data_IF_775723747649
#
_entry.id   IF_775723747649
#
_cell.length_a   1.000
_cell.length_b   1.000
_cell.length_c   1.000
_cell.angle_alpha   90.00
_cell.angle_beta   90.00
_cell.angle_gamma   90.00
#
_symmetry.space_group_name_H-M   'P 1'
#
loop_
_entity.id
_entity.type
_entity.pdbx_description
1 polymer ?
#
# COMPACT_ATOMS: atom_id res chain seq x y z
N UNK A 1 -56.77 -19.82 -60.87
CA UNK A 1 -55.31 -18.83 -60.21
C UNK A 1 -55.00 -19.36 -59.30
N UNK A 2 -54.78 -20.23 -58.54
CA UNK A 2 -53.98 -20.54 -57.35
C UNK A 2 -52.69 -21.07 -56.73
N UNK A 3 -52.10 -22.03 -57.39
CA UNK A 3 -50.54 -22.66 -56.50
C UNK A 3 -49.65 -21.33 -56.51
N UNK A 4 -49.64 -20.78 -57.51
CA UNK A 4 -48.04 -19.54 -57.88
C UNK A 4 -48.30 -18.11 -57.48
N UNK A 5 -48.87 -18.08 -56.77
CA UNK A 5 -49.81 -17.25 -56.02
C UNK A 5 -49.73 -17.02 -54.72
N UNK A 6 -50.06 -18.37 -54.10
CA UNK A 6 -49.72 -18.84 -52.65
C UNK A 6 -48.70 -19.17 -52.23
N UNK A 7 -47.66 -19.45 -53.30
CA UNK A 7 -46.21 -19.62 -52.84
C UNK A 7 -45.81 -18.24 -52.51
N UNK A 8 -45.78 -17.51 -53.41
CA UNK A 8 -45.32 -16.10 -53.48
C UNK A 8 -46.08 -15.32 -52.05
N UNK A 9 -46.96 -15.43 -52.04
CA UNK A 9 -47.50 -14.96 -50.71
C UNK A 9 -46.72 -15.73 -49.32
N UNK A 10 -46.74 -16.35 -49.03
CA UNK A 10 -45.89 -17.42 -48.27
C UNK A 10 -44.47 -17.25 -48.58
N UNK A 11 -43.92 -16.98 -49.65
CA UNK A 11 -42.53 -16.21 -48.96
C UNK A 11 -42.51 -15.29 -48.87
N UNK A 12 -43.14 -14.20 -49.08
CA UNK A 12 -43.48 -12.79 -48.55
C UNK A 12 -43.52 -12.98 -47.51
N UNK A 13 -44.71 -13.39 -46.90
CA UNK A 13 -44.91 -13.17 -45.44
C UNK A 13 -43.87 -14.10 -44.73
N UNK A 14 -43.03 -15.26 -45.05
CA UNK A 14 -41.51 -15.66 -44.02
C UNK A 14 -40.46 -14.80 -44.43
N UNK A 15 -40.42 -13.81 -45.24
CA UNK A 15 -39.42 -13.01 -45.54
C UNK A 15 -39.79 -11.85 -44.80
N UNK A 16 -40.81 -11.31 -44.36
CA UNK A 16 -41.09 -10.48 -43.09
C UNK A 16 -41.28 -10.71 -41.97
N UNK A 17 -41.13 -11.87 -41.43
CA UNK A 17 -41.13 -12.43 -40.43
C UNK A 17 -39.20 -12.61 -39.54
N UNK A 18 -38.77 -13.08 -40.36
CA UNK A 18 -37.15 -12.92 -40.40
C UNK A 18 -36.35 -12.06 -40.47
N UNK A 19 -37.39 -10.51 -40.70
CA UNK A 19 -36.60 -9.36 -40.80
C UNK A 19 -37.43 -8.40 -39.31
N UNK A 20 -38.37 -8.64 -38.68
CA UNK A 20 -38.74 -8.69 -37.55
C UNK A 20 -38.49 -9.14 -36.67
N UNK A 21 -37.22 -10.15 -36.72
CA UNK A 21 -36.63 -11.04 -35.27
C UNK A 21 -35.17 -10.29 -35.76
N UNK A 22 -34.37 -10.18 -36.46
CA UNK A 22 -33.68 -9.67 -36.86
C UNK A 22 -33.12 -8.12 -36.32
N UNK A 23 -34.79 -7.08 -36.62
CA UNK A 23 -34.37 -5.76 -36.15
C UNK A 23 -34.74 -6.15 -34.21
N UNK A 24 -35.36 -6.93 -33.77
CA UNK A 24 -36.35 -6.78 -32.63
C UNK A 24 -34.59 -7.53 -31.82
N UNK A 25 -34.08 -8.23 -32.57
CA UNK A 25 -32.72 -8.92 -31.44
C UNK A 25 -31.97 -7.75 -31.52
N UNK A 26 -31.34 -6.89 -32.30
CA UNK A 26 -30.35 -5.59 -32.50
C UNK A 26 -30.53 -5.15 -31.56
N UNK A 27 -32.16 -4.51 -31.13
CA UNK A 27 -32.97 -3.12 -30.62
C UNK A 27 -32.57 -3.50 -29.33
N UNK A 28 -32.39 -5.05 -28.68
CA UNK A 28 -32.58 -5.48 -27.55
C UNK A 28 -31.29 -5.35 -27.01
N UNK A 29 -30.19 -6.35 -27.92
CA UNK A 29 -28.89 -5.83 -27.28
C UNK A 29 -28.13 -4.47 -26.92
N UNK A 30 -28.61 -3.77 -28.12
CA UNK A 30 -28.27 -1.89 -27.84
C UNK A 30 -29.07 -1.05 -26.31
N UNK A 31 -29.84 -1.96 -25.97
CA UNK A 31 -30.64 -1.31 -24.90
C UNK A 31 -29.80 -2.04 -23.85
N UNK A 32 -29.66 -3.25 -23.59
CA UNK A 32 -29.19 -3.69 -22.36
C UNK A 32 -27.37 -3.52 -22.07
N UNK A 33 -26.44 -3.29 -23.42
CA UNK A 33 -25.60 -2.93 -23.32
C UNK A 33 -24.81 -1.52 -22.96
N UNK A 34 -26.06 -0.50 -23.11
CA UNK A 34 -26.35 0.49 -22.97
C UNK A 34 -26.09 0.92 -21.02
N UNK A 35 -26.34 -0.35 -20.34
CA UNK A 35 -26.87 -0.17 -19.15
C UNK A 35 -25.48 -0.56 -18.16
N UNK A 36 -24.26 -0.96 -18.96
CA UNK A 36 -23.24 -1.38 -18.40
C UNK A 36 -22.15 -0.68 -18.23
N UNK A 37 -22.47 0.66 -18.40
CA UNK A 37 -21.57 2.22 -18.52
C UNK A 37 -21.31 2.26 -17.04
N UNK A 38 -22.46 1.92 -15.99
CA UNK A 38 -22.94 3.05 -15.29
C UNK A 38 -22.16 2.22 -13.58
N UNK A 39 -20.78 1.15 -13.38
CA UNK A 39 -20.50 0.52 -12.55
C UNK A 39 -18.95 0.61 -12.06
N UNK A 40 -18.35 1.41 -13.03
CA UNK A 40 -16.89 1.29 -13.11
C UNK A 40 -17.06 3.11 -11.80
N UNK A 41 -17.41 2.02 -10.23
CA UNK A 41 -17.00 3.16 -9.59
C UNK A 41 -15.21 3.58 -9.77
N UNK A 42 -14.85 4.22 -10.33
CA UNK A 42 -13.41 4.75 -10.13
C UNK A 42 -13.01 4.50 -8.79
N UNK A 43 -11.96 3.69 -7.99
CA UNK A 43 -11.80 3.57 -6.70
C UNK A 43 -10.77 5.04 -6.57
N UNK A 44 -10.70 6.09 -6.40
CA UNK A 44 -10.17 7.03 -6.35
C UNK A 44 -9.28 6.74 -4.96
N UNK A 45 -7.94 6.44 -5.23
CA UNK A 45 -6.98 6.22 -4.38
C UNK A 45 -6.96 7.31 -3.26
N UNK A 46 -7.33 6.64 -1.84
CA UNK A 46 -7.34 7.68 -0.64
C UNK A 46 -5.93 8.01 -0.59
N UNK A 47 -5.79 9.91 -0.54
CA UNK A 47 -4.79 10.41 -0.39
C UNK A 47 -5.28 10.84 1.09
N UNK A 48 -4.44 10.88 2.21
CA UNK A 48 -4.11 11.10 3.46
C UNK A 48 -3.32 12.02 3.26
N UNK A 49 -3.56 13.01 4.95
CA UNK A 49 -2.43 13.98 5.15
C UNK A 49 -2.51 14.08 6.98
N UNK A 50 -1.02 13.90 7.65
CA UNK A 50 -0.62 13.77 8.90
C UNK A 50 0.35 14.50 8.83
N UNK A 51 0.11 15.79 9.00
CA UNK A 51 0.54 16.83 9.33
C UNK A 51 1.94 17.19 8.60
N UNK A 52 3.23 17.41 9.05
CA UNK A 52 4.56 17.57 8.50
C UNK A 52 5.27 16.27 8.21
N UNK A 53 5.11 15.56 8.52
CA UNK A 53 5.61 14.01 8.86
C UNK A 53 5.60 13.31 7.66
N UNK A 54 3.96 13.08 7.25
CA UNK A 54 3.69 12.45 6.23
C UNK A 54 2.43 13.50 5.90
N UNK A 55 2.14 13.85 4.08
CA UNK A 55 1.29 14.51 3.64
C UNK A 55 1.30 14.38 1.82
N UNK A 56 -0.02 14.22 1.79
CA UNK A 56 -0.14 14.29 -0.38
C UNK A 56 -0.24 13.14 -0.54
N UNK A 57 0.02 11.87 0.27
CA UNK A 57 0.22 10.32 0.14
C UNK A 57 -0.80 9.95 0.26
N UNK A 58 -0.98 8.23 -0.63
CA UNK A 58 -1.78 6.87 0.02
C UNK A 58 -1.10 6.10 1.01
N UNK A 59 0.36 6.59 1.33
CA UNK A 59 0.42 5.56 2.21
C UNK A 59 0.67 6.32 3.62
N UNK A 60 0.35 7.48 3.61
CA UNK A 60 0.19 8.32 4.64
C UNK A 60 -1.36 8.02 5.67
N UNK A 61 -2.22 7.22 5.11
CA UNK A 61 -3.47 6.96 5.67
C UNK A 61 -3.31 5.98 6.95
N UNK A 62 -2.05 5.69 7.03
CA UNK A 62 -2.00 4.76 8.52
C UNK A 62 -1.47 5.39 9.17
N UNK A 63 -0.55 4.86 10.33
CA UNK A 63 0.30 5.89 11.79
C UNK A 63 1.40 5.65 11.12
N UNK A 64 2.14 6.76 11.37
CA UNK A 64 3.48 7.67 11.26
C UNK A 64 3.80 6.77 12.34
N UNK A 65 5.64 7.15 11.75
CA UNK A 65 6.56 6.38 12.87
C UNK A 65 6.54 7.25 14.16
N UNK A 66 6.43 8.38 14.39
CA UNK A 66 6.32 9.01 16.12
C UNK A 66 5.06 8.46 16.74
N UNK A 67 3.89 8.24 15.58
CA UNK A 67 2.37 7.69 16.72
C UNK A 67 3.14 6.43 17.04
N UNK A 68 4.25 5.44 16.95
CA UNK A 68 4.38 4.02 17.69
C UNK A 68 5.69 4.36 18.05
N UNK A 69 6.72 4.27 17.50
CA UNK A 69 8.25 4.64 17.87
C UNK A 69 8.82 6.20 18.60
N UNK A 70 8.59 5.69 19.93
CA UNK A 70 9.00 7.18 20.59
C UNK A 70 9.86 6.92 21.50
N UNK A 71 10.50 8.59 21.39
CA UNK A 71 11.79 8.87 21.68
C UNK A 71 12.29 7.19 22.59
N UNK A 72 12.38 7.21 23.87
CA UNK A 72 12.14 6.19 25.08
C UNK A 72 12.79 5.08 24.24
N UNK A 73 12.19 4.59 23.46
CA UNK A 73 12.12 3.15 22.50
C UNK A 73 13.66 3.15 21.77
N UNK A 74 13.95 4.58 21.21
CA UNK A 74 14.90 4.89 20.36
C UNK A 74 16.15 5.12 21.65
N UNK A 75 16.16 5.19 22.62
CA UNK A 75 17.40 5.81 23.34
C UNK A 75 17.82 4.28 24.24
N UNK A 76 16.42 3.58 24.64
CA UNK A 76 16.19 1.91 24.98
C UNK A 76 17.30 1.00 23.90
N UNK A 77 16.64 1.21 22.37
CA UNK A 77 17.24 0.50 21.86
C UNK A 77 18.79 0.55 21.26
N UNK A 78 19.20 2.00 21.64
CA UNK A 78 20.52 2.51 20.79
C UNK A 78 21.50 3.25 22.43
N UNK A 79 21.08 2.42 23.30
CA UNK A 79 21.88 2.73 25.09
C UNK A 79 23.44 3.17 24.58
N UNK A 80 24.03 2.14 24.19
CA UNK A 80 25.53 2.30 24.39
C UNK A 80 26.25 3.04 23.08
N UNK A 81 25.22 3.89 22.08
CA UNK A 81 25.86 4.95 20.93
C UNK A 81 26.56 5.58 21.21
N UNK A 82 26.14 6.33 22.22
CA UNK A 82 26.77 7.68 23.17
C UNK A 82 28.11 7.25 23.94
N UNK A 83 28.68 6.03 24.42
CA UNK A 83 29.53 5.88 25.40
C UNK A 83 31.05 6.17 24.49
N UNK A 84 31.88 6.69 25.55
CA UNK A 84 33.32 7.26 25.07
C UNK A 84 33.56 6.65 23.90
N UNK A 85 33.73 5.00 24.18
CA UNK A 85 34.18 3.95 23.13
C UNK A 85 33.47 4.36 21.44
N UNK A 86 32.79 4.78 21.58
CA UNK A 86 31.42 4.68 20.38
C UNK A 86 32.33 6.00 19.59
N UNK A 87 32.68 5.71 18.37
CA UNK A 87 32.84 6.76 17.31
C UNK A 87 32.11 7.80 16.71
N UNK A 88 31.00 7.82 16.98
CA UNK A 88 29.91 8.52 16.59
C UNK A 88 29.30 9.53 17.54
N UNK A 89 29.45 9.46 18.74
CA UNK A 89 29.18 10.05 20.32
C UNK A 89 28.41 11.41 19.77
N UNK A 90 27.18 11.40 20.07
CA UNK A 90 26.14 12.75 19.89
C UNK A 90 25.98 12.50 18.28
N UNK A 91 26.14 11.69 17.48
CA UNK A 91 26.23 11.53 16.19
C UNK A 91 24.23 11.41 15.69
N UNK A 92 24.12 10.28 16.22
CA UNK A 92 22.81 9.65 16.32
C UNK A 92 21.53 10.06 17.05
N UNK A 93 20.63 10.62 16.30
CA UNK A 93 19.59 11.51 17.50
C UNK A 93 17.98 10.94 16.78
N UNK A 94 17.43 10.79 18.33
CA UNK A 94 15.48 10.35 17.46
C UNK A 94 15.21 11.23 16.57
N UNK A 95 15.51 12.81 17.13
CA UNK A 95 14.71 14.47 16.08
C UNK A 95 15.14 13.96 14.69
N UNK A 96 17.29 13.67 14.05
CA UNK A 96 17.26 13.63 13.25
C UNK A 96 16.90 12.24 12.17
N UNK A 97 16.76 10.95 13.28
CA UNK A 97 15.70 9.75 12.35
C UNK A 97 14.70 10.47 12.16
N UNK A 98 13.85 10.72 12.55
CA UNK A 98 12.56 11.51 12.81
C UNK A 98 12.27 12.09 11.41
N UNK A 99 12.74 13.38 11.48
CA UNK A 99 13.05 14.18 10.16
C UNK A 99 13.55 13.83 9.07
N UNK A 100 14.49 12.61 9.14
CA UNK A 100 15.05 12.25 7.70
C UNK A 100 13.85 11.20 7.08
N UNK A 101 12.96 10.90 8.64
CA UNK A 101 12.16 8.89 7.57
C UNK A 101 10.71 10.19 7.29
N UNK A 102 10.56 11.14 7.68
CA UNK A 102 9.62 12.34 6.98
C UNK A 102 9.31 12.81 5.57
N UNK A 103 11.15 12.79 5.39
CA UNK A 103 10.94 12.41 3.76
C UNK A 103 10.44 11.30 2.87
N UNK A 104 10.52 10.48 3.51
CA UNK A 104 10.01 8.78 2.74
C UNK A 104 9.08 8.35 3.07
N UNK A 105 8.22 8.64 4.38
CA UNK A 105 7.04 8.29 4.58
C UNK A 105 5.66 8.69 3.92
N UNK A 106 5.62 9.45 3.21
CA UNK A 106 5.07 9.70 2.36
C UNK A 106 5.26 8.78 0.74
N UNK A 107 6.23 8.49 0.85
CA UNK A 107 6.44 7.39 -0.39
C UNK A 107 6.55 5.79 0.32
N UNK A 108 6.14 5.15 1.67
CA UNK A 108 6.01 4.36 2.33
C UNK A 108 7.21 3.58 3.02
N UNK A 109 7.60 4.51 3.46
CA UNK A 109 8.74 4.13 4.81
C UNK A 109 8.23 3.95 6.00
N UNK A 110 7.56 2.54 6.64
CA UNK A 110 6.94 2.56 7.70
C UNK A 110 5.74 3.16 8.00
N UNK A 111 5.07 3.39 6.64
CA UNK A 111 3.67 4.07 6.65
C UNK A 111 2.59 2.76 5.77
N UNK A 112 3.17 1.25 5.36
CA UNK A 112 2.70 0.43 4.48
C UNK A 112 2.58 -0.99 5.36
N UNK A 113 0.86 -1.44 4.98
CA UNK A 113 1.21 -2.70 5.59
C UNK A 113 0.19 -2.90 6.92
N UNK A 114 -0.25 -1.52 7.52
CA UNK A 114 -1.06 -1.44 9.08
C UNK A 114 0.26 -1.56 10.02
N UNK A 115 0.07 -1.42 11.22
CA UNK A 115 1.23 -1.16 12.49
C UNK A 115 2.19 -2.38 12.47
N UNK A 116 1.12 -3.29 12.49
CA UNK A 116 2.73 -4.51 12.92
C UNK A 116 3.05 -4.52 11.57
N UNK A 117 3.30 -4.46 10.58
CA UNK A 117 4.06 -4.11 9.03
C UNK A 117 4.99 -3.30 9.27
N UNK A 118 4.73 -2.15 9.96
CA UNK A 118 5.45 -1.11 9.99
C UNK A 118 6.55 -1.02 11.22
N UNK A 119 5.67 -1.55 12.14
CA UNK A 119 6.41 -1.94 12.78
C UNK A 119 8.03 -2.84 12.64
N UNK A 120 7.57 -4.08 11.88
CA UNK A 120 8.74 -5.07 11.48
C UNK A 120 9.52 -4.28 10.46
N UNK A 121 8.99 -3.25 9.41
CA UNK A 121 9.95 -2.63 9.02
C UNK A 121 11.08 -1.53 9.57
N UNK A 122 10.44 -1.12 10.46
CA UNK A 122 11.32 -0.54 11.14
C UNK A 122 12.58 -0.87 11.95
N UNK A 123 11.81 -2.22 12.53
CA UNK A 123 12.73 -2.98 13.12
C UNK A 123 13.97 -3.48 12.07
N UNK A 124 13.58 -3.61 11.26
CA UNK A 124 14.21 -4.01 10.01
C UNK A 124 15.81 -3.45 9.84
N UNK A 125 15.07 -2.55 9.24
CA UNK A 125 15.66 -1.32 8.91
C UNK A 125 16.75 -1.04 9.93
N UNK A 126 16.19 -0.59 10.98
CA UNK A 126 17.04 -0.43 12.40
C UNK A 126 18.17 -1.61 12.74
N UNK A 127 17.53 -2.98 12.89
CA UNK A 127 18.22 -3.64 12.48
C UNK A 127 19.65 -4.26 11.96
N UNK A 128 19.30 -3.90 10.56
CA UNK A 128 20.15 -3.64 9.68
C UNK A 128 21.27 -3.14 9.80
N UNK A 129 20.77 -1.23 9.82
CA UNK A 129 21.84 0.05 9.95
C UNK A 129 22.52 -0.50 11.45
N UNK A 130 22.24 -0.68 12.27
CA UNK A 130 22.60 -1.08 13.85
C UNK A 130 24.10 -2.50 13.85
N UNK A 131 23.98 -3.27 13.02
CA UNK A 131 24.12 -4.16 12.63
C UNK A 131 25.97 -3.69 11.62
N UNK A 132 25.25 -2.75 10.57
CA UNK A 132 26.44 -1.99 10.11
C UNK A 132 26.98 -1.30 10.89
N UNK A 133 26.46 -0.58 11.71
CA UNK A 133 27.29 0.60 12.90
C UNK A 133 27.69 -0.18 14.24
N UNK A 134 27.70 -1.60 14.11
CA UNK A 134 28.06 -2.04 15.75
C UNK A 134 29.37 -1.62 15.56
N UNK A 135 29.90 -1.40 16.91
CA UNK A 135 31.39 -1.93 17.56
C UNK A 135 31.31 -3.22 17.26
N UNK A 136 32.36 -3.89 16.90
CA UNK A 136 32.29 -5.14 16.76
C UNK A 136 32.59 -5.75 17.71
N UNK A 137 32.55 -5.15 18.92
CA UNK A 137 32.89 -5.70 20.39
C UNK A 137 32.58 -7.02 20.70
N UNK A 138 30.81 -7.20 20.49
CA UNK A 138 30.27 -8.20 20.55
C UNK A 138 29.10 -8.46 19.93
N UNK A 139 29.40 -9.08 18.47
CA UNK A 139 28.27 -10.45 17.59
C UNK A 139 27.76 -11.22 18.14
N UNK A 140 28.26 -12.03 19.69
CA UNK A 140 27.43 -13.17 19.75
C UNK A 140 26.02 -12.47 20.39
N UNK A 141 25.92 -11.59 21.09
CA UNK A 141 25.55 -11.60 22.63
C UNK A 141 23.92 -11.07 22.09
N UNK A 142 23.64 -10.29 20.69
CA UNK A 142 22.28 -9.72 19.91
C UNK A 142 21.20 -10.99 19.52
N UNK A 143 22.38 -12.22 19.30
CA UNK A 143 21.22 -13.16 18.90
C UNK A 143 20.69 -14.15 19.98
N UNK A 144 21.50 -13.54 21.15
CA UNK A 144 20.75 -14.71 22.49
C UNK A 144 19.79 -14.22 23.33
N UNK A 145 19.44 -12.95 23.55
CA UNK A 145 18.88 -12.17 24.34
C UNK A 145 18.86 -12.38 25.96
N UNK A 146 20.41 -12.41 26.10
CA UNK A 146 20.66 -12.27 27.53
C UNK A 146 21.26 -10.49 28.24
N UNK A 147 20.15 -10.59 28.91
CA UNK A 147 20.09 -8.69 29.25
C UNK A 147 21.84 -9.11 30.48
N UNK A 148 23.05 -8.60 29.78
CA UNK A 148 23.81 -8.62 30.79
C UNK A 148 23.63 -7.15 31.78
N UNK A 149 23.98 -7.51 32.95
CA UNK A 149 23.70 -6.66 33.92
C UNK A 149 25.05 -5.79 34.52
N UNK A 150 25.06 -4.63 34.56
CA UNK A 150 26.39 -4.01 34.85
C UNK A 150 27.53 -4.54 35.47
N UNK A 151 28.59 -4.00 34.61
CA UNK A 151 29.90 -4.14 35.56
C UNK A 151 30.76 -3.00 35.62
N UNK A 152 30.76 -2.30 36.43
CA UNK A 152 31.17 -1.34 37.44
C UNK A 152 32.24 -0.48 36.45
#
# INVERSE_FOLDING_TARGET
MKRKTRNKIIVWTLALAAVAILVGGTIALVLTAGTWKAKIKKSQEKICNKGWECSGSKYCCNDTITDFFKVYQFENLFAKRNTPVAHAVGFWDYQAFITAAALFEPQGFCTTGGKQMQMMELCAFLGHVGAKTSCNILAPSLVLGLQEEPID
#
